data_IF_543290418570
#
_entry.id   IF_543290418570
#
_cell.length_a   1.000
_cell.length_b   1.000
_cell.length_c   1.000
_cell.angle_alpha   90.00
_cell.angle_beta   90.00
_cell.angle_gamma   90.00
#
_symmetry.space_group_name_H-M   'P 1'
#
loop_
_entity.id
_entity.type
_entity.pdbx_description
1 polymer ?
#
# COMPACT_ATOMS: atom_id res chain seq x y z
N UNK A 1 -32.93 -29.24 -33.88
CA UNK A 1 -32.19 -28.96 -32.55
C UNK A 1 -31.17 -27.73 -32.61
N UNK A 2 -31.11 -26.69 -32.04
CA UNK A 2 -29.67 -25.95 -31.69
C UNK A 2 -29.71 -26.03 -30.32
N UNK A 3 -28.75 -26.85 -29.74
CA UNK A 3 -28.01 -27.36 -28.51
C UNK A 3 -27.65 -25.59 -28.13
N UNK A 4 -27.90 -24.70 -27.58
CA UNK A 4 -27.26 -23.11 -26.87
C UNK A 4 -26.70 -23.95 -26.05
N UNK A 5 -25.28 -24.35 -26.18
CA UNK A 5 -24.10 -24.04 -25.11
C UNK A 5 -24.40 -23.21 -24.57
N UNK A 6 -24.89 -22.55 -22.95
CA UNK A 6 -25.21 -21.83 -22.44
C UNK A 6 -23.14 -21.82 -21.18
N UNK A 7 -22.14 -21.48 -21.94
CA UNK A 7 -21.47 -22.11 -21.43
C UNK A 7 -21.22 -21.02 -20.15
N UNK A 8 -21.83 -21.65 -19.07
CA UNK A 8 -21.53 -21.05 -17.42
C UNK A 8 -20.13 -19.76 -17.89
N UNK A 9 -20.47 -18.49 -17.80
CA UNK A 9 -19.61 -17.68 -17.48
C UNK A 9 -19.63 -17.86 -16.17
N UNK A 10 -18.46 -18.73 -15.57
CA UNK A 10 -17.75 -18.45 -13.82
C UNK A 10 -18.26 -17.24 -13.10
N UNK A 11 -19.31 -17.29 -12.82
CA UNK A 11 -19.82 -15.80 -11.91
C UNK A 11 -18.59 -15.77 -11.07
N UNK A 12 -18.35 -14.08 -11.21
CA UNK A 12 -16.64 -14.21 -10.13
C UNK A 12 -17.52 -14.39 -8.56
N UNK A 13 -17.35 -14.91 -7.71
CA UNK A 13 -17.57 -15.05 -6.67
C UNK A 13 -17.61 -13.73 -6.28
N UNK A 14 -19.05 -13.19 -5.72
CA UNK A 14 -19.77 -11.87 -5.91
C UNK A 14 -19.18 -11.99 -3.92
N UNK A 15 -18.14 -11.19 -3.99
CA UNK A 15 -17.53 -10.51 -2.67
C UNK A 15 -18.81 -10.22 -1.72
N UNK A 16 -19.47 -10.58 -0.65
CA UNK A 16 -20.66 -10.82 0.07
C UNK A 16 -19.94 -9.43 1.18
N UNK A 17 -19.21 -9.18 1.31
CA UNK A 17 -19.03 -7.90 2.28
C UNK A 17 -17.14 -7.25 1.93
N UNK A 18 -17.41 -6.17 2.23
CA UNK A 18 -16.31 -5.18 2.12
C UNK A 18 -15.19 -5.71 3.38
N UNK A 19 -13.31 -5.25 2.43
CA UNK A 19 -12.37 -5.51 3.24
C UNK A 19 -12.60 -5.13 4.88
N UNK A 20 -13.00 -3.89 5.03
CA UNK A 20 -13.41 -3.23 6.44
C UNK A 20 -14.07 -4.31 7.28
N UNK A 21 -15.75 -4.79 6.72
CA UNK A 21 -16.31 -5.58 7.75
C UNK A 21 -15.81 -6.60 7.79
N UNK A 22 -15.00 -7.30 6.93
CA UNK A 22 -14.18 -8.65 7.12
C UNK A 22 -13.52 -8.44 8.37
N UNK A 23 -12.36 -7.75 8.05
CA UNK A 23 -11.24 -7.54 8.92
C UNK A 23 -11.50 -6.33 10.39
N UNK A 24 -12.85 -5.76 10.55
CA UNK A 24 -13.11 -5.12 11.92
C UNK A 24 -13.97 -5.92 12.90
N UNK A 25 -15.10 -6.28 11.84
CA UNK A 25 -16.33 -6.92 12.38
C UNK A 25 -16.50 -8.37 12.40
N UNK A 26 -15.87 -9.19 11.42
CA UNK A 26 -15.89 -10.59 11.41
C UNK A 26 -14.71 -11.20 12.42
N UNK A 27 -13.57 -10.77 11.78
CA UNK A 27 -12.41 -11.38 12.51
C UNK A 27 -11.78 -10.76 13.91
N UNK A 28 -12.02 -9.28 13.68
CA UNK A 28 -11.70 -8.26 14.93
C UNK A 28 -9.68 -8.34 14.87
N UNK A 29 -9.81 -6.75 15.97
CA UNK A 29 -8.69 -6.86 16.48
C UNK A 29 -7.17 -6.21 14.80
N UNK A 30 -8.44 -5.99 14.32
CA UNK A 30 -8.14 -5.09 12.85
C UNK A 30 -9.25 -3.11 13.00
N UNK A 31 -8.11 -2.72 12.54
CA UNK A 31 -9.15 -1.31 12.00
C UNK A 31 -8.33 -0.80 10.70
N UNK A 32 -9.07 -0.27 9.96
CA UNK A 32 -8.87 0.31 8.22
C UNK A 32 -9.24 1.70 7.99
N UNK A 33 -8.48 2.13 8.77
CA UNK A 33 -8.66 4.07 8.27
C UNK A 33 -8.46 4.24 6.72
N UNK A 34 -9.58 5.08 6.84
CA UNK A 34 -9.26 6.09 4.74
C UNK A 34 -10.69 4.64 4.32
N UNK A 35 -11.18 3.70 4.75
CA UNK A 35 -11.72 3.00 4.05
C UNK A 35 -13.01 3.60 3.36
N UNK A 36 -12.81 3.51 1.95
CA UNK A 36 -13.78 4.14 0.98
C UNK A 36 -14.26 5.40 0.61
N UNK A 37 -12.86 6.44 1.62
CA UNK A 37 -13.10 7.75 1.58
C UNK A 37 -11.58 8.11 0.95
N UNK A 38 -10.64 7.76 1.11
CA UNK A 38 -8.97 7.90 0.92
C UNK A 38 -8.42 7.09 -0.17
N UNK A 39 -7.73 7.22 -1.10
CA UNK A 39 -7.20 6.33 -2.19
C UNK A 39 -5.89 5.87 -1.53
N UNK A 40 -5.66 5.64 -0.33
CA UNK A 40 -4.74 5.16 0.91
C UNK A 40 -5.61 4.49 1.86
N UNK A 41 -5.47 3.19 2.21
CA UNK A 41 -6.52 2.93 3.10
C UNK A 41 -4.94 2.60 4.32
N UNK A 42 -5.30 2.61 5.35
CA UNK A 42 -4.22 2.33 6.51
C UNK A 42 -4.82 1.22 7.81
N UNK A 43 -3.97 0.16 7.42
CA UNK A 43 -4.73 -0.95 8.24
C UNK A 43 -3.46 -0.89 9.41
N UNK A 44 -4.43 -1.11 10.70
CA UNK A 44 -3.81 -1.65 12.60
C UNK A 44 -4.00 -2.47 12.47
N UNK A 45 -3.11 -3.37 12.94
CA UNK A 45 -3.62 -4.73 14.28
C UNK A 45 -3.02 -4.17 15.66
N UNK A 46 -3.81 -4.95 16.40
CA UNK A 46 -3.26 -5.31 17.74
C UNK A 46 -3.94 -6.56 18.47
N UNK A 47 -3.00 -7.58 18.48
CA UNK A 47 -3.28 -8.80 18.90
C UNK A 47 -3.74 -8.95 20.68
N UNK A 48 -3.57 -7.71 21.24
CA UNK A 48 -3.50 -7.75 22.53
C UNK A 48 -4.79 -7.02 22.98
N UNK A 49 -5.69 -6.53 22.05
CA UNK A 49 -6.97 -5.55 22.22
C UNK A 49 -7.77 -6.36 22.95
N UNK A 50 -8.53 -5.99 24.03
CA UNK A 50 -9.92 -6.01 24.81
C UNK A 50 -11.17 -6.23 23.47
N UNK A 51 -12.03 -7.11 24.09
CA UNK A 51 -13.15 -6.76 23.18
C UNK A 51 -14.39 -5.91 22.54
N UNK A 52 -13.94 -4.94 23.93
CA UNK A 52 -14.40 -3.17 23.96
C UNK A 52 -13.74 -1.79 23.71
N UNK A 53 -11.91 -2.63 23.53
CA UNK A 53 -11.05 -1.32 23.15
C UNK A 53 -11.11 -1.09 21.85
N UNK A 54 -10.78 0.28 21.56
CA UNK A 54 -10.48 0.73 20.14
C UNK A 54 -9.16 0.53 20.01
N UNK A 55 -8.59 0.43 18.76
CA UNK A 55 -7.23 0.05 18.29
C UNK A 55 -6.58 1.56 18.45
N UNK A 56 -5.56 1.83 19.07
CA UNK A 56 -4.64 3.12 19.42
C UNK A 56 -3.89 3.12 17.22
N UNK A 57 -4.34 4.39 17.05
CA UNK A 57 -3.94 4.98 15.93
C UNK A 57 -2.28 5.70 15.86
N UNK A 58 -1.59 3.93 16.12
CA UNK A 58 -0.02 4.33 16.04
C UNK A 58 1.12 3.89 15.11
N UNK A 59 2.09 4.56 14.75
CA UNK A 59 2.61 3.82 14.04
C UNK A 59 3.18 2.48 13.89
N UNK A 60 3.38 1.95 15.39
CA UNK A 60 3.99 0.88 15.85
C UNK A 60 2.39 -0.28 15.47
N UNK A 61 1.36 0.14 15.47
CA UNK A 61 0.41 -0.61 15.48
C UNK A 61 0.22 -0.73 13.58
N UNK A 62 0.82 -0.07 12.57
CA UNK A 62 0.53 -0.03 11.19
C UNK A 62 0.83 -1.27 10.54
N UNK A 63 0.03 -2.15 10.12
CA UNK A 63 0.47 -3.24 9.56
C UNK A 63 0.30 -3.29 8.18
N UNK A 64 -0.15 -2.76 7.46
CA UNK A 64 -0.36 -2.26 6.23
C UNK A 64 -0.78 -1.18 5.44
N UNK A 65 -0.68 -0.58 4.24
CA UNK A 65 -1.20 0.29 3.55
C UNK A 65 -1.74 -0.34 2.61
N UNK A 66 -2.89 -0.76 2.10
CA UNK A 66 -4.04 -0.40 0.96
C UNK A 66 -3.77 0.86 0.23
N UNK A 67 -3.66 0.02 -1.05
CA UNK A 67 -4.15 1.57 -2.83
C UNK A 67 -4.86 0.29 -3.72
N UNK A 68 -4.89 1.60 -4.67
CA UNK A 68 -6.00 0.97 -5.79
C UNK A 68 -6.80 0.35 -5.57
N UNK A 69 -7.78 0.75 -4.80
CA UNK A 69 -9.14 0.17 -4.35
C UNK A 69 -8.78 -0.96 -3.56
N UNK A 70 -8.29 -1.32 -2.68
CA UNK A 70 -8.05 -3.15 -2.28
C UNK A 70 -7.56 -4.07 -3.23
N UNK A 71 -6.58 -3.47 -4.25
CA UNK A 71 -6.02 -4.58 -5.05
C UNK A 71 -4.30 -4.72 -4.70
N UNK A 72 -4.07 -3.83 -3.66
CA UNK A 72 -2.94 -4.10 -3.36
C UNK A 72 -2.47 -3.71 -2.48
N UNK A 73 -1.34 -3.87 -1.61
CA UNK A 73 -0.92 -3.89 -0.58
C UNK A 73 0.67 -3.89 0.11
N UNK A 74 1.52 -2.75 0.32
CA UNK A 74 2.63 -3.25 1.37
C UNK A 74 2.02 -3.37 2.70
N UNK A 75 2.67 -4.98 2.81
CA UNK A 75 2.19 -5.60 4.20
C UNK A 75 3.58 -5.40 5.02
N UNK A 76 3.76 -5.52 6.49
CA UNK A 76 4.73 -6.00 7.08
C UNK A 76 4.88 -7.43 7.24
N UNK A 77 5.97 -7.84 7.40
CA UNK A 77 6.19 -9.41 6.66
C UNK A 77 5.75 -10.29 8.09
N UNK A 78 5.78 -9.91 9.20
CA UNK A 78 5.62 -10.64 10.43
C UNK A 78 4.02 -10.93 10.45
N UNK A 79 3.32 -9.80 9.94
CA UNK A 79 2.25 -9.98 9.89
C UNK A 79 1.86 -10.67 8.32
N UNK A 80 2.16 -10.60 7.53
CA UNK A 80 1.68 -11.48 6.32
C UNK A 80 1.01 -12.08 5.91
N UNK A 81 1.70 -13.38 6.67
CA UNK A 81 0.77 -14.86 6.26
C UNK A 81 -0.40 -14.52 7.09
N UNK A 82 -0.86 -14.17 8.10
CA UNK A 82 -1.94 -13.85 9.14
C UNK A 82 -2.67 -13.28 8.28
N UNK A 83 -2.67 -12.13 7.30
CA UNK A 83 -3.11 -11.00 6.71
C UNK A 83 -3.79 -11.55 5.42
N UNK A 84 -2.84 -12.38 4.77
CA UNK A 84 -3.15 -13.57 3.32
C UNK A 84 -4.63 -14.66 3.79
N UNK A 85 -4.33 -15.54 5.11
CA UNK A 85 -5.51 -16.16 5.38
C UNK A 85 -6.67 -14.89 5.76
N UNK A 86 -6.53 -14.41 6.53
CA UNK A 86 -8.03 -13.90 6.87
C UNK A 86 -8.08 -12.83 5.92
N UNK A 87 -7.62 -12.45 4.76
CA UNK A 87 -8.25 -12.13 3.41
C UNK A 87 -8.39 -12.85 2.18
N UNK A 88 -8.33 -14.02 2.49
CA UNK A 88 -7.68 -15.19 0.97
C UNK A 88 -9.15 -14.54 0.23
N UNK A 89 -10.33 -14.64 0.55
CA UNK A 89 -11.54 -14.69 0.01
C UNK A 89 -11.28 -13.03 -0.78
N UNK A 90 -10.25 -12.24 -0.91
CA UNK A 90 -9.71 -11.05 -1.71
C UNK A 90 -8.86 -10.94 -2.48
N UNK A 91 -9.07 -10.95 -3.54
CA UNK A 91 -7.96 -10.63 -4.75
C UNK A 91 -6.88 -9.23 -4.48
N UNK A 92 -6.30 -9.52 -3.97
CA UNK A 92 -5.02 -8.29 -3.11
C UNK A 92 -3.46 -8.88 -3.72
N UNK A 93 -2.84 -8.50 -4.02
CA UNK A 93 -1.61 -8.75 -4.46
C UNK A 93 -0.62 -7.79 -3.34
N UNK A 94 0.06 -9.17 -2.61
CA UNK A 94 0.35 -8.21 -1.48
C UNK A 94 2.45 -8.26 -1.85
N UNK A 95 2.74 -7.00 -1.18
CA UNK A 95 4.38 -6.83 -1.09
C UNK A 95 4.16 -6.69 -0.03
N UNK A 96 5.20 -7.93 0.32
CA UNK A 96 6.29 -7.88 2.02
C UNK A 96 7.19 -6.34 2.07
N UNK A 97 7.30 -6.18 2.79
CA UNK A 97 8.65 -5.07 3.21
C UNK A 97 8.79 -5.43 4.75
N UNK A 98 9.70 -5.00 5.61
CA UNK A 98 10.73 -5.63 6.44
C UNK A 98 9.93 -4.44 7.60
N UNK A 99 9.74 -2.94 7.30
CA UNK A 99 9.37 -2.06 7.78
C UNK A 99 8.60 -1.03 6.88
N UNK A 100 8.15 0.19 7.21
CA UNK A 100 7.45 1.38 6.22
C UNK A 100 8.45 2.53 5.85
N UNK A 101 9.49 2.32 6.77
CA UNK A 101 10.67 3.12 6.73
C UNK A 101 12.32 3.27 5.41
N UNK A 102 12.17 1.77 5.46
CA UNK A 102 13.99 1.43 4.87
C UNK A 102 13.36 1.62 3.51
N UNK A 103 14.35 2.27 3.03
CA UNK A 103 14.16 2.41 0.95
C UNK A 103 14.43 1.39 0.03
N UNK A 104 13.86 0.66 -0.04
CA UNK A 104 13.82 -0.81 -0.63
C UNK A 104 12.98 -0.60 -1.99
N UNK A 105 12.24 0.32 -1.94
CA UNK A 105 11.12 -0.16 -3.21
C UNK A 105 11.86 1.23 -4.43
N UNK A 106 11.15 0.69 -5.74
CA UNK A 106 11.81 1.30 -6.95
C UNK A 106 10.52 1.80 -7.49
N UNK A 107 11.19 2.45 -8.56
CA UNK A 107 10.17 3.15 -9.86
C UNK A 107 9.98 1.64 -10.67
N UNK A 108 10.23 1.05 -10.91
CA UNK A 108 10.11 0.17 -11.91
C UNK A 108 9.15 -1.17 -11.30
N UNK A 109 9.58 -1.52 -9.72
CA UNK A 109 8.42 -2.04 -8.53
C UNK A 109 7.46 -1.23 -8.59
N UNK A 110 7.00 0.14 -8.29
CA UNK A 110 6.17 0.53 -8.67
C UNK A 110 5.11 0.50 -9.78
N UNK A 111 6.07 0.59 -11.01
CA UNK A 111 5.03 0.73 -11.99
C UNK A 111 4.51 -0.27 -12.89
N UNK A 112 4.83 -1.39 -11.83
CA UNK A 112 4.35 -2.90 -12.68
C UNK A 112 3.08 -3.15 -11.61
N UNK A 113 2.96 -2.43 -10.67
CA UNK A 113 1.66 -2.91 -9.69
C UNK A 113 0.73 -1.50 -9.55
N UNK A 114 1.14 -0.09 -9.95
CA UNK A 114 0.65 1.07 -9.68
C UNK A 114 0.14 2.05 -10.53
N UNK A 115 -1.01 2.31 -10.69
CA UNK A 115 -1.52 3.35 -12.31
C UNK A 115 -0.46 4.05 -12.47
N UNK A 116 0.11 4.13 -13.72
CA UNK A 116 1.19 5.38 -14.27
C UNK A 116 0.68 6.59 -14.49
N UNK A 117 -0.84 6.81 -14.32
CA UNK A 117 -1.75 8.16 -14.33
C UNK A 117 -1.33 8.64 -13.11
N UNK A 118 -1.42 8.03 -11.90
CA UNK A 118 -0.70 9.10 -10.63
C UNK A 118 0.66 10.05 -10.89
N UNK A 119 0.64 11.76 -10.60
CA UNK A 119 1.46 12.16 -10.66
C UNK A 119 2.36 12.16 -9.56
N UNK A 120 3.61 11.51 -9.54
CA UNK A 120 5.15 11.10 -8.75
C UNK A 120 6.03 11.96 -9.20
N UNK A 121 6.82 13.39 -8.77
CA UNK A 121 7.67 13.97 -8.80
C UNK A 121 8.64 12.98 -8.61
N UNK A 122 9.98 12.55 -9.75
CA UNK A 122 11.15 11.90 -10.04
C UNK A 122 12.03 12.42 -9.75
N UNK A 123 13.07 12.46 -8.57
CA UNK A 123 14.29 13.15 -8.89
C UNK A 123 15.28 11.92 -8.02
N UNK A 124 16.61 12.23 -8.93
CA UNK A 124 17.69 11.01 -8.84
C UNK A 124 18.39 11.97 -7.50
N UNK A 125 18.32 11.49 -5.98
CA UNK A 125 19.36 12.95 -5.00
C UNK A 125 20.15 12.24 -4.98
N UNK A 126 20.57 10.93 -5.55
CA UNK A 126 22.23 10.40 -4.89
C UNK A 126 22.90 11.20 -5.04
N UNK A 127 23.51 12.47 -6.05
CA UNK A 127 24.29 13.11 -6.09
C UNK A 127 24.09 14.11 -4.54
N UNK A 128 22.81 14.23 -3.40
CA UNK A 128 22.82 14.39 -2.40
C UNK A 128 24.02 13.98 -1.11
N UNK A 129 24.30 12.52 -1.97
CA UNK A 129 25.00 12.13 -0.51
C UNK A 129 26.41 11.05 -1.30
N UNK A 130 26.38 11.32 -2.56
CA UNK A 130 27.60 10.90 -3.41
C UNK A 130 28.33 11.32 -3.80
N UNK A 131 29.72 11.76 -3.54
CA UNK A 131 30.75 12.63 -3.65
C UNK A 131 31.12 12.16 -5.64
N UNK A 132 30.74 10.95 -5.96
CA UNK A 132 31.53 9.98 -7.07
C UNK A 132 30.05 10.83 -8.36
N UNK A 133 28.91 11.43 -8.01
CA UNK A 133 27.89 11.67 -9.01
C UNK A 133 28.21 13.03 -8.98
N UNK A 134 27.55 13.83 -10.76
CA UNK A 134 27.79 15.39 -10.81
C UNK A 134 27.02 15.69 -10.18
N UNK A 135 26.69 16.84 -9.15
CA UNK A 135 25.66 17.78 -8.80
C UNK A 135 25.02 18.55 -9.50
N UNK A 136 23.51 18.16 -9.79
CA UNK A 136 22.50 18.48 -10.58
C UNK A 136 21.85 19.49 -9.82
N UNK A 137 22.20 20.51 -10.13
CA UNK A 137 21.40 21.83 -9.43
C UNK A 137 20.06 22.07 -9.68
N UNK A 138 19.61 21.62 -11.35
CA UNK A 138 17.79 21.58 -11.18
C UNK A 138 17.31 20.80 -10.27
N UNK A 139 17.59 19.43 -10.23
CA UNK A 139 17.29 18.92 -9.19
C UNK A 139 16.97 19.36 -7.92
N UNK A 140 18.17 19.80 -7.40
CA UNK A 140 18.47 20.61 -6.19
C UNK A 140 17.94 21.88 -6.01
N UNK A 141 17.52 23.45 -6.98
CA UNK A 141 16.31 23.62 -7.02
C UNK A 141 15.42 23.27 -6.73
N UNK A 142 14.93 22.46 -7.44
CA UNK A 142 13.74 21.70 -6.92
C UNK A 142 13.35 21.04 -5.87
N UNK A 143 14.23 20.42 -5.28
CA UNK A 143 14.06 19.68 -4.05
C UNK A 143 14.01 20.90 -2.81
N UNK A 144 14.89 22.49 -3.00
CA UNK A 144 14.48 22.89 -2.50
C UNK A 144 13.40 24.00 -1.88
N UNK A 145 12.87 23.81 -3.15
CA UNK A 145 11.42 24.47 -3.59
C UNK A 145 10.34 23.45 -2.84
N UNK A 146 10.64 22.86 -1.86
CA UNK A 146 9.72 21.99 -0.87
C UNK A 146 8.69 20.76 -1.37
N UNK A 147 9.00 20.57 -2.98
CA UNK A 147 7.85 19.79 -3.92
C UNK A 147 8.32 18.38 -3.01
N UNK A 148 7.14 17.34 -3.04
CA UNK A 148 7.41 16.11 -2.56
C UNK A 148 8.20 15.50 -3.59
N UNK A 149 8.92 14.25 -3.38
CA UNK A 149 9.49 13.66 -4.45
C UNK A 149 9.68 12.48 -3.92
N UNK A 150 10.00 11.48 -5.09
CA UNK A 150 10.31 9.87 -4.70
C UNK A 150 11.63 10.30 -5.53
N UNK A 151 13.09 9.39 -5.09
CA UNK A 151 14.05 9.05 -5.44
C UNK A 151 13.67 7.57 -6.68
N UNK A 152 14.28 7.69 -7.77
CA UNK A 152 13.44 6.48 -8.43
C UNK A 152 13.82 5.06 -8.36
N UNK A 153 15.40 4.93 -7.63
CA UNK A 153 15.95 3.92 -7.20
C UNK A 153 15.97 3.20 -6.56
N UNK A 154 15.33 4.75 -5.04
CA UNK A 154 14.98 4.03 -3.60
C UNK A 154 14.04 4.71 -2.75
N UNK A 155 13.70 4.69 -2.72
CA UNK A 155 12.31 4.93 -2.01
C UNK A 155 11.51 4.21 -0.45
N UNK A 156 11.49 4.27 0.56
CA UNK A 156 10.52 3.84 1.08
C UNK A 156 8.72 3.68 1.19
N UNK A 157 8.14 2.72 1.78
CA UNK A 157 6.43 2.97 1.67
C UNK A 157 5.96 4.20 2.05
N UNK A 158 6.62 4.67 3.51
CA UNK A 158 6.69 5.90 4.07
C UNK A 158 6.63 6.92 2.92
N UNK A 159 7.73 7.06 2.19
CA UNK A 159 7.49 8.07 1.11
C UNK A 159 6.69 8.57 0.17
N UNK A 160 6.79 7.02 -0.64
CA UNK A 160 5.25 6.87 -1.30
C UNK A 160 3.81 7.71 -0.83
N UNK A 161 4.02 6.53 0.14
CA UNK A 161 2.60 6.98 0.75
C UNK A 161 2.45 8.93 1.33
N UNK A 162 3.34 9.80 1.68
CA UNK A 162 4.03 11.09 2.09
C UNK A 162 3.16 11.73 0.41
N UNK A 163 3.67 10.83 -0.73
CA UNK A 163 3.96 11.84 -1.99
C UNK A 163 2.65 11.57 -3.08
N UNK A 164 1.68 10.84 -2.07
CA UNK A 164 0.38 9.88 -2.56
C UNK A 164 -1.08 11.03 -2.27
N UNK A 165 -0.44 11.47 -0.72
CA UNK A 165 -1.35 12.11 -0.06
C UNK A 165 -0.80 13.69 -0.24
N UNK A 166 -0.13 14.40 -1.06
CA UNK A 166 0.34 15.35 -1.64
C UNK A 166 -0.73 16.36 -2.01
#
# INVERSE_FOLDING_TARGET
MKIINLSEKKDKSTKRVSLCYKLEAIIGNYHLAGAGLDDIETLYYDSDMGIDDAISLSKDKIVAYFLENESFAFVRMDLLTKLKADTEEFDIKYIPVKNFETEVLNKELLEEYFDKSRKIEWIDDDFMNDDSIEFDYEAFEIIESGIKYLNPKHFSVNQLISSLNA
#
